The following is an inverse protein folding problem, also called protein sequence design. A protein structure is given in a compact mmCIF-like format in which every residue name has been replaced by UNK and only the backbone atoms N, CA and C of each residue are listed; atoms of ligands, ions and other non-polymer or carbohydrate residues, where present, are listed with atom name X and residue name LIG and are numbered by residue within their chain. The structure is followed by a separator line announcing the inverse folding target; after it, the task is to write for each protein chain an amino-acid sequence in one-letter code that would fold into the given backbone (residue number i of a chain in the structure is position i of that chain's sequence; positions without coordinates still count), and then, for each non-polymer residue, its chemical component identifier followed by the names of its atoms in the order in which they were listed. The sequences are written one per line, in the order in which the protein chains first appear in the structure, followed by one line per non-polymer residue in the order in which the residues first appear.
data_IF_845146263125
#
_entry.id   IF_845146263125
#
_cell.length_a   1.000
_cell.length_b   1.000
_cell.length_c   1.000
_cell.angle_alpha   90.00
_cell.angle_beta   90.00
_cell.angle_gamma   90.00
#
_symmetry.space_group_name_H-M   'P 1'
#
loop_
_entity.id
_entity.type
_entity.pdbx_description
1 polymer ?
#
# COMPACT_ATOMS: atom_id res chain seq x y z
N UNK A 1 -19.20 8.96 -9.08
CA UNK A 1 -17.87 9.26 -8.56
C UNK A 1 -17.62 8.58 -6.57
N UNK A 2 -18.81 8.72 -6.24
CA UNK A 2 -19.11 8.25 -5.05
C UNK A 2 -18.36 6.95 -4.49
N UNK A 3 -18.28 6.08 -5.57
CA UNK A 3 -17.90 4.76 -5.67
C UNK A 3 -16.59 4.53 -5.21
N UNK A 4 -15.50 5.26 -5.59
CA UNK A 4 -13.96 5.37 -5.41
C UNK A 4 -13.67 5.86 -4.53
N UNK A 5 -14.10 6.95 -3.75
CA UNK A 5 -13.92 7.41 -2.46
C UNK A 5 -14.25 6.66 -1.16
N UNK A 6 -15.24 5.87 -1.28
CA UNK A 6 -15.48 5.07 -0.49
C UNK A 6 -14.82 3.71 -0.20
N UNK A 7 -14.01 3.46 -1.54
CA UNK A 7 -12.80 2.17 -1.54
C UNK A 7 -11.95 2.52 -1.31
N UNK A 8 -11.30 3.68 -1.34
CA UNK A 8 -9.94 4.63 -1.09
C UNK A 8 -9.79 4.83 0.12
N UNK A 9 -11.15 5.25 0.80
CA UNK A 9 -11.42 5.39 2.46
C UNK A 9 -11.83 4.67 3.43
N UNK A 10 -12.02 3.10 3.22
CA UNK A 10 -12.77 2.30 3.15
C UNK A 10 -12.66 1.76 4.99
N UNK A 11 -13.06 2.10 5.78
CA UNK A 11 -13.12 2.32 7.19
C UNK A 11 -13.42 0.79 7.59
N UNK A 12 -14.01 0.21 7.34
CA UNK A 12 -14.02 -1.44 7.50
C UNK A 12 -13.13 -2.29 8.02
N UNK A 13 -12.96 -3.05 9.26
CA UNK A 13 -12.38 -3.83 9.90
C UNK A 13 -11.60 -4.99 8.88
N UNK A 14 -10.10 -4.83 8.82
CA UNK A 14 -9.69 -5.65 7.95
C UNK A 14 -9.02 -7.01 8.65
N UNK A 15 -9.16 -8.11 8.11
CA UNK A 15 -8.67 -9.19 8.78
C UNK A 15 -7.23 -10.01 7.59
N UNK A 16 -6.12 -10.20 8.37
CA UNK A 16 -4.96 -10.82 7.32
C UNK A 16 -5.38 -12.08 7.26
N UNK A 17 -4.45 -12.80 5.78
CA UNK A 17 -4.27 -14.11 5.68
C UNK A 17 -3.86 -14.76 7.25
N UNK A 18 -3.50 -14.39 8.33
CA UNK A 18 -2.92 -14.43 9.73
C UNK A 18 -3.85 -14.79 10.67
N UNK A 19 -5.19 -14.06 10.51
CA UNK A 19 -5.87 -14.01 10.99
C UNK A 19 -5.95 -12.92 12.17
N UNK A 20 -4.76 -12.02 12.19
CA UNK A 20 -4.64 -10.88 12.64
C UNK A 20 -5.68 -9.71 12.21
N UNK A 21 -6.62 -9.37 12.90
CA UNK A 21 -7.43 -8.29 13.00
C UNK A 21 -6.86 -6.49 12.83
N UNK A 22 -7.18 -5.59 12.10
CA UNK A 22 -6.75 -4.35 12.10
C UNK A 22 -8.21 -3.66 11.70
N UNK A 23 -7.99 -2.42 12.67
CA UNK A 23 -8.86 -1.61 12.71
C UNK A 23 -8.51 0.05 12.28
N UNK A 24 -9.39 1.04 12.35
CA UNK A 24 -9.26 1.99 12.08
C UNK A 24 -8.12 2.42 10.58
N UNK A 25 -7.02 3.80 10.68
CA UNK A 25 -6.23 3.54 9.52
C UNK A 25 -5.57 2.65 9.01
N UNK A 26 -5.09 1.76 9.82
CA UNK A 26 -4.40 0.77 9.77
C UNK A 26 -5.43 -0.29 8.96
N UNK A 27 -6.56 -0.91 9.06
CA UNK A 27 -7.56 -1.24 8.73
C UNK A 27 -7.94 -0.79 7.19
N UNK A 28 -8.00 0.62 7.01
CA UNK A 28 -8.45 1.64 6.10
C UNK A 28 -7.15 1.62 4.69
N UNK A 29 -5.92 1.26 5.50
CA UNK A 29 -4.86 1.18 4.31
C UNK A 29 -4.40 -0.39 4.04
N UNK A 30 -5.01 -1.23 4.16
CA UNK A 30 -5.08 -2.33 4.18
C UNK A 30 -6.22 -3.02 3.07
N UNK A 31 -7.45 -1.98 3.57
CA UNK A 31 -8.59 -2.28 2.41
C UNK A 31 -7.96 -1.51 1.15
N UNK A 32 -7.41 -0.52 0.82
CA UNK A 32 -7.03 0.48 0.17
C UNK A 32 -5.88 -0.38 -0.60
N UNK A 33 -5.00 -1.21 0.02
CA UNK A 33 -4.23 -2.02 -0.60
C UNK A 33 -4.96 -3.36 -1.07
N UNK A 34 -5.77 -3.69 -0.88
CA UNK A 34 -6.67 -5.04 -1.45
C UNK A 34 -7.18 -4.51 -2.81
N UNK A 35 -8.13 -3.21 -2.67
CA UNK A 35 -8.64 -3.13 -3.71
C UNK A 35 -7.73 -2.63 -4.95
N UNK A 36 -6.53 -1.65 -4.66
CA UNK A 36 -5.63 -1.66 -5.60
C UNK A 36 -4.81 -2.66 -6.12
N UNK A 37 -4.54 -3.57 -5.47
CA UNK A 37 -4.05 -5.35 -5.84
C UNK A 37 -5.31 -5.75 -7.10
N UNK A 38 -6.37 -5.91 -6.91
CA UNK A 38 -7.75 -6.21 -7.10
C UNK A 38 -8.00 -5.33 -8.73
N UNK A 39 -7.74 -4.28 -8.44
CA UNK A 39 -7.81 -3.30 -9.93
C UNK A 39 -6.56 -3.17 -10.63
N UNK A 40 -5.13 -3.61 -10.20
CA UNK A 40 -3.97 -2.65 -10.58
C UNK A 40 -3.13 -3.79 -10.91
N UNK A 41 -3.36 -4.81 -9.91
CA UNK A 41 -2.04 -5.93 -9.31
C UNK A 41 -0.83 -5.25 -8.47
N UNK A 42 -0.90 -4.04 -8.07
CA UNK A 42 0.01 -3.46 -6.81
C UNK A 42 -0.76 -3.33 -5.85
N UNK A 43 -0.06 -3.72 -4.88
CA UNK A 43 -0.73 -3.05 -3.59
C UNK A 43 -0.86 -1.49 -2.87
N UNK A 44 0.66 -0.80 -3.29
CA UNK A 44 0.63 0.52 -3.25
C UNK A 44 1.08 1.37 -4.54
N UNK A 45 0.30 2.33 -5.33
CA UNK A 45 0.78 3.37 -5.69
C UNK A 45 1.34 4.44 -5.47
N UNK A 46 2.51 4.70 -5.87
CA UNK A 46 2.95 6.29 -5.69
C UNK A 46 3.41 7.14 -6.83
N UNK A 47 2.85 8.28 -7.10
CA UNK A 47 3.16 9.18 -8.30
C UNK A 47 4.63 10.05 -8.54
N UNK A 48 5.82 9.29 -9.39
CA UNK A 48 6.19 9.82 -9.29
C UNK A 48 6.91 11.57 -9.30
N UNK A 49 5.41 12.36 -9.60
CA UNK A 49 5.72 13.61 -9.20
C UNK A 49 5.57 13.95 -7.46
N UNK A 50 5.23 12.67 -6.82
CA UNK A 50 5.12 13.25 -4.94
C UNK A 50 6.28 12.33 -4.77
N UNK A 51 7.38 12.05 -5.43
CA UNK A 51 8.90 11.72 -5.06
C UNK A 51 9.95 12.95 -5.24
N UNK A 52 10.92 13.35 -3.84
CA UNK A 52 11.43 14.49 -4.01
C UNK A 52 12.61 14.28 -4.80
N UNK A 53 12.93 12.65 -5.53
CA UNK A 53 13.80 12.03 -6.41
C UNK A 53 13.22 12.00 -7.57
N UNK A 54 13.90 11.25 -8.50
CA UNK A 54 13.54 10.93 -9.83
C UNK A 54 13.45 9.24 -9.34
N UNK A 55 12.51 9.08 -10.03
CA UNK A 55 11.69 7.71 -9.87
C UNK A 55 13.07 6.67 -9.72
N UNK A 56 13.91 6.43 -10.84
CA UNK A 56 14.93 5.34 -10.84
C UNK A 56 15.73 5.20 -9.31
N UNK A 57 16.29 6.67 -8.97
CA UNK A 57 16.85 6.55 -7.68
C UNK A 57 16.14 5.99 -6.62
N UNK A 58 14.30 6.54 -6.83
CA UNK A 58 13.76 6.07 -5.55
C UNK A 58 13.38 4.21 -5.60
N UNK A 59 13.42 3.77 -6.59
CA UNK A 59 13.59 2.20 -7.01
C UNK A 59 15.21 1.83 -6.76
N UNK A 60 16.33 2.60 -6.88
CA UNK A 60 17.31 1.92 -6.76
C UNK A 60 17.73 1.92 -4.93
N UNK A 61 16.84 2.86 -4.43
CA UNK A 61 16.98 2.92 -2.59
C UNK A 61 16.44 2.19 -2.01
N UNK A 62 14.90 1.91 -2.65
CA UNK A 62 14.31 0.89 -2.01
C UNK A 62 14.93 -0.76 -2.30
N UNK A 63 15.61 -0.82 -3.39
CA UNK A 63 16.14 -1.97 -3.71
C UNK A 63 17.09 -2.22 -2.55
N UNK A 64 17.99 -0.94 -2.03
CA UNK A 64 19.27 -1.35 -0.81
C UNK A 64 18.78 -1.58 -0.19
N UNK A 65 17.42 -1.09 0.57
CA UNK A 65 16.95 -1.33 1.73
C UNK A 65 16.42 -3.12 1.97
N UNK A 66 15.59 -3.14 0.46
CA UNK A 66 15.01 -4.52 1.08
C UNK A 66 16.30 -5.49 0.88
N UNK A 67 17.30 -5.37 0.03
CA UNK A 67 19.04 -6.01 -0.04
C UNK A 67 19.29 -6.06 1.74
N UNK A 68 18.95 -4.97 2.84
CA UNK A 68 19.49 -4.87 3.69
C UNK A 68 18.64 -5.27 4.82
N UNK A 69 17.70 -5.55 5.25
CA UNK A 69 16.98 -5.98 5.58
C UNK A 69 17.38 -7.54 5.94
N UNK A 70 17.22 -7.82 6.99
CA UNK A 70 17.74 -9.27 8.15
C UNK A 70 16.33 -10.24 7.29
N UNK A 71 16.85 -10.96 6.95
CA UNK A 71 15.25 -12.47 6.66
C UNK A 71 14.93 -12.81 8.32
N UNK A 72 13.52 -12.58 7.76
CA UNK A 72 12.81 -12.66 9.05
C UNK A 72 13.16 -14.40 9.44
#
# INVERSE_FOLDING_TARGET
EEKFEDMVLDPQPYTSKAGKQYDGLQAMLANRMKYQREFYGYDVFISASDLDREADEFVGLTRRYLAAAEPE
#
